data_IF_720489298528
#
_entry.id   IF_720489298528
#
_cell.length_a   1.000
_cell.length_b   1.000
_cell.length_c   1.000
_cell.angle_alpha   90.00
_cell.angle_beta   90.00
_cell.angle_gamma   90.00
#
_symmetry.space_group_name_H-M   'P 1'
#
loop_
_entity.id
_entity.type
_entity.pdbx_description
1 polymer ?
#
# COMPACT_ATOMS: atom_id res chain seq x y z
N UNK A 1 -18.41 -12.18 26.61
CA UNK A 1 -17.38 -12.08 25.71
C UNK A 1 -17.75 -10.44 25.52
N UNK A 2 -17.22 -9.33 25.89
CA UNK A 2 -17.60 -8.07 25.96
C UNK A 2 -16.84 -7.93 24.66
N UNK A 3 -17.29 -6.79 23.58
CA UNK A 3 -16.17 -6.42 22.55
C UNK A 3 -15.00 -5.54 23.27
N UNK A 4 -15.10 -4.91 24.22
CA UNK A 4 -14.22 -4.58 24.96
C UNK A 4 -12.81 -5.29 25.15
N UNK A 5 -13.42 -6.64 25.49
CA UNK A 5 -12.20 -7.51 25.70
C UNK A 5 -11.15 -7.96 24.72
N UNK A 6 -11.90 -7.81 23.55
CA UNK A 6 -11.64 -8.34 22.11
C UNK A 6 -10.47 -6.95 21.97
N UNK A 7 -11.03 -6.05 21.85
CA UNK A 7 -10.13 -4.89 21.62
C UNK A 7 -9.01 -4.55 22.80
N UNK A 8 -9.37 -4.47 24.02
CA UNK A 8 -8.15 -4.39 24.80
C UNK A 8 -7.27 -5.86 24.49
N UNK A 9 -7.38 -7.22 24.04
CA UNK A 9 -6.66 -8.06 23.67
C UNK A 9 -5.53 -7.31 22.69
N UNK A 10 -6.24 -6.90 21.02
CA UNK A 10 -5.84 -6.66 20.33
C UNK A 10 -4.41 -5.15 20.46
N UNK A 11 -5.28 -4.33 21.05
CA UNK A 11 -4.42 -3.31 21.60
C UNK A 11 -2.88 -3.83 22.77
N UNK A 12 -3.06 -5.00 23.29
CA UNK A 12 -1.78 -5.18 23.86
C UNK A 12 -1.02 -5.96 22.68
N UNK A 13 -1.52 -6.83 22.04
CA UNK A 13 -0.36 -7.19 20.80
C UNK A 13 0.65 -6.31 20.01
N UNK A 14 -0.66 -5.60 19.43
CA UNK A 14 -0.08 -4.15 18.59
C UNK A 14 0.88 -3.46 19.48
N UNK A 15 0.59 -3.31 20.43
CA UNK A 15 1.42 -1.94 21.39
C UNK A 15 2.52 -3.06 22.31
N UNK A 16 2.62 -4.40 22.37
CA UNK A 16 3.21 -5.33 22.97
C UNK A 16 3.51 -4.69 24.56
N UNK A 17 2.67 -3.72 25.42
CA UNK A 17 2.49 -3.37 26.26
C UNK A 17 0.94 -3.22 26.81
N UNK A 18 0.99 -3.86 28.51
CA UNK A 18 -0.35 -3.85 29.06
C UNK A 18 -0.56 -2.85 29.64
N UNK A 19 0.49 -1.43 29.73
CA UNK A 19 0.31 -0.22 30.51
C UNK A 19 -0.29 0.55 29.18
N UNK A 20 0.42 0.31 27.82
CA UNK A 20 -0.08 1.50 26.60
C UNK A 20 -1.44 0.85 26.42
N UNK A 21 -1.65 -0.03 25.81
CA UNK A 21 -3.11 -0.83 26.22
C UNK A 21 -4.34 -0.42 27.44
N UNK A 22 -3.76 -0.23 28.44
CA UNK A 22 -4.52 0.55 29.32
C UNK A 22 -5.19 2.18 28.79
N UNK A 23 -3.96 2.88 28.95
CA UNK A 23 -4.35 4.12 28.26
C UNK A 23 -4.75 3.82 27.31
N UNK A 24 -5.04 3.30 26.03
CA UNK A 24 -5.88 3.39 25.00
C UNK A 24 -7.41 3.38 25.28
N UNK A 25 -7.40 2.19 26.42
CA UNK A 25 -8.72 2.05 26.36
C UNK A 25 -9.64 2.65 27.98
N UNK A 26 -8.59 3.86 28.10
CA UNK A 26 -9.23 4.46 29.44
C UNK A 26 -9.71 3.97 31.18
N UNK A 27 -8.81 2.48 31.01
CA UNK A 27 -8.79 1.58 31.80
C UNK A 27 -7.67 1.32 33.17
N UNK A 28 -7.32 0.68 33.96
CA UNK A 28 -5.75 0.23 34.72
C UNK A 28 -5.01 -1.07 34.10
N UNK A 29 -4.21 -0.64 34.02
CA UNK A 29 -3.53 -2.09 33.80
C UNK A 29 -3.61 -3.42 34.46
N UNK A 30 -4.37 -3.39 35.63
CA UNK A 30 -4.73 -4.85 36.44
C UNK A 30 -5.95 -5.35 35.62
N UNK A 31 -6.93 -3.83 35.22
CA UNK A 31 -8.04 -4.28 34.11
C UNK A 31 -8.25 -5.05 33.38
N UNK A 32 -7.12 -4.56 32.60
CA UNK A 32 -6.36 -5.55 31.66
C UNK A 32 -5.67 -6.56 31.05
N UNK A 33 -5.01 -7.01 31.94
CA UNK A 33 -4.89 -8.10 32.68
C UNK A 33 -5.79 -8.93 33.14
N UNK A 34 -6.49 -8.72 34.01
CA UNK A 34 -7.37 -9.60 34.18
C UNK A 34 -8.85 -10.21 32.78
N UNK A 35 -9.08 -8.88 31.94
CA UNK A 35 -9.61 -9.45 31.10
C UNK A 35 -9.06 -10.42 29.94
N UNK A 36 -7.64 -10.28 29.69
CA UNK A 36 -6.57 -11.28 28.87
C UNK A 36 -6.32 -12.73 29.94
N UNK A 37 -6.35 -12.55 30.96
CA UNK A 37 -6.64 -13.89 31.69
C UNK A 37 -8.13 -14.41 31.59
N UNK A 38 -9.16 -13.41 31.61
CA UNK A 38 -9.83 -14.19 31.56
C UNK A 38 -10.82 -14.43 30.38
N UNK A 39 -9.96 -14.68 28.81
CA UNK A 39 -9.80 -15.25 27.92
C UNK A 39 -9.18 -15.87 28.05
N UNK A 40 -7.44 -16.16 28.43
CA UNK A 40 -6.72 -17.35 28.12
C UNK A 40 -7.49 -18.35 28.79
N UNK A 41 -8.34 -18.35 30.18
CA UNK A 41 -8.90 -19.26 30.92
C UNK A 41 -10.41 -19.77 30.11
N UNK A 42 -11.11 -18.85 29.41
CA UNK A 42 -12.04 -19.53 28.47
C UNK A 42 -11.79 -20.18 27.35
N UNK A 43 -10.55 -19.98 26.89
CA UNK A 43 -9.87 -21.00 25.50
C UNK A 43 -9.09 -22.18 26.03
N UNK A 44 -8.61 -22.44 27.65
CA UNK A 44 -7.93 -23.10 28.38
C UNK A 44 -6.40 -23.28 27.67
N UNK A 45 -6.04 -22.05 26.98
CA UNK A 45 -4.49 -21.74 26.46
C UNK A 45 -4.10 -20.56 26.50
N UNK A 46 -3.07 -20.07 26.73
CA UNK A 46 -1.80 -18.97 27.00
C UNK A 46 -2.09 -18.20 25.50
N UNK A 47 -2.44 -17.06 25.68
CA UNK A 47 -2.52 -16.20 24.59
C UNK A 47 -1.36 -15.16 24.14
N UNK A 48 -0.63 -14.88 25.58
CA UNK A 48 0.33 -14.15 24.93
C UNK A 48 1.37 -14.79 25.51
N UNK A 49 2.63 -14.81 25.42
CA UNK A 49 3.75 -14.81 26.17
C UNK A 49 4.51 -14.05 26.45
N UNK A 50 5.09 -13.53 27.82
CA UNK A 50 5.44 -12.59 28.22
C UNK A 50 6.95 -13.02 28.84
N UNK A 51 7.77 -12.44 28.41
CA UNK A 51 9.51 -12.11 28.27
C UNK A 51 9.52 -11.50 29.09
N UNK A 52 10.57 -11.03 30.24
CA UNK A 52 11.21 -9.65 30.86
C UNK A 52 11.03 -8.60 29.70
N UNK A 53 11.27 -8.45 28.48
CA UNK A 53 10.97 -6.91 27.63
C UNK A 53 9.80 -7.09 26.94
N UNK A 54 9.12 -7.70 26.76
CA UNK A 54 8.28 -7.72 25.60
C UNK A 54 7.14 -8.60 25.55
N UNK A 55 6.11 -7.95 24.94
CA UNK A 55 4.79 -9.40 25.55
C UNK A 55 4.58 -9.44 23.94
N UNK A 56 4.39 -10.67 23.69
CA UNK A 56 4.30 -11.36 22.17
C UNK A 56 3.02 -11.92 22.22
N UNK A 57 2.18 -12.39 21.05
CA UNK A 57 1.32 -13.30 20.85
C UNK A 57 1.78 -14.71 20.82
N UNK A 58 1.06 -15.56 21.22
CA UNK A 58 1.61 -17.00 20.84
C UNK A 58 0.68 -17.59 19.66
N UNK A 59 1.27 -18.71 19.00
CA UNK A 59 0.66 -19.18 17.87
C UNK A 59 -1.27 -18.87 18.04
N UNK A 60 -1.64 -19.44 18.74
CA UNK A 60 -3.37 -19.41 19.60
C UNK A 60 -3.65 -17.71 19.52
N UNK A 61 -2.77 -16.69 20.10
CA UNK A 61 -2.92 -15.60 20.33
C UNK A 61 -2.76 -14.42 19.15
N UNK A 62 -2.11 -15.22 18.47
CA UNK A 62 -2.24 -14.97 16.13
C UNK A 62 -3.20 -15.12 16.01
N UNK A 63 -4.24 -16.26 16.28
CA UNK A 63 -5.21 -16.98 15.57
C UNK A 63 -6.26 -15.92 15.72
N UNK A 64 -6.61 -15.57 17.37
CA UNK A 64 -7.52 -15.22 18.44
C UNK A 64 -7.18 -13.36 17.52
N UNK A 65 -5.71 -12.99 17.85
CA UNK A 65 -5.93 -11.40 16.97
C UNK A 65 -6.03 -10.80 15.53
N UNK A 66 -6.13 -12.26 14.92
CA UNK A 66 -6.69 -11.92 13.71
C UNK A 66 -8.15 -11.79 13.15
N UNK A 67 -8.39 -13.12 14.50
CA UNK A 67 -10.07 -12.99 14.66
C UNK A 67 -10.85 -11.97 15.07
N UNK A 68 -10.12 -11.54 16.26
CA UNK A 68 -10.56 -10.24 16.66
C UNK A 68 -10.76 -9.14 16.00
N UNK A 69 -9.56 -8.87 15.42
CA UNK A 69 -9.42 -7.58 13.93
C UNK A 69 -10.66 -7.47 13.12
N UNK A 70 -11.02 -8.82 12.83
CA UNK A 70 -12.04 -8.99 12.16
C UNK A 70 -13.36 -8.99 12.05
N UNK A 71 -13.79 -9.16 13.73
CA UNK A 71 -14.79 -8.71 14.39
C UNK A 71 -15.13 -7.21 14.71
N UNK A 72 -13.76 -6.55 15.09
CA UNK A 72 -14.15 -5.43 15.31
C UNK A 72 -14.09 -4.38 14.35
N UNK A 73 -13.78 -4.76 13.12
CA UNK A 73 -13.75 -3.84 12.05
C UNK A 73 -15.21 -4.20 11.50
N UNK A 74 -15.88 -5.26 11.92
CA UNK A 74 -17.64 -5.54 11.04
C UNK A 74 -18.02 -4.57 12.13
N UNK A 75 -17.65 -5.16 13.45
CA UNK A 75 -18.60 -3.81 14.50
C UNK A 75 -18.74 -2.35 14.34
N UNK A 76 -17.40 -2.52 13.83
CA UNK A 76 -17.07 -0.68 13.46
C UNK A 76 -18.03 -0.07 12.33
N UNK A 77 -18.24 -0.98 11.40
CA UNK A 77 -18.83 -0.60 9.85
C UNK A 77 -20.51 -0.76 10.38
N UNK A 78 -20.83 -1.66 10.85
CA UNK A 78 -21.94 -1.70 11.62
C UNK A 78 -22.50 -0.77 12.18
N UNK A 79 -21.67 0.05 13.42
CA UNK A 79 -22.36 1.60 13.92
C UNK A 79 -21.93 2.58 12.74
N UNK A 80 -21.42 2.39 11.94
CA UNK A 80 -20.92 3.43 10.84
C UNK A 80 -22.35 3.43 9.83
N UNK A 81 -22.84 1.98 9.48
CA UNK A 81 -24.23 2.18 8.40
C UNK A 81 -25.43 2.99 9.52
N UNK A 82 -25.43 2.21 10.86
CA UNK A 82 -26.57 2.98 11.90
C UNK A 82 -26.35 4.47 11.93
N UNK A 83 -25.30 4.84 11.56
CA UNK A 83 -25.10 6.28 11.84
C UNK A 83 -25.01 7.03 10.50
N UNK A 84 -24.87 6.42 9.55
CA UNK A 84 -25.08 6.51 8.03
C UNK A 84 -26.66 7.17 7.18
N UNK A 85 -27.82 7.38 8.14
CA UNK A 85 -29.45 7.49 7.79
C UNK A 85 -28.82 9.47 7.80
N UNK A 86 -27.95 9.64 7.71
CA UNK A 86 -27.31 11.65 6.90
C UNK A 86 -27.00 11.53 5.77
N UNK A 87 -28.38 12.61 4.93
CA UNK A 87 -27.82 13.08 3.36
C UNK A 87 -26.52 13.16 3.36
N UNK A 88 -25.99 13.09 3.75
CA UNK A 88 -24.22 13.73 3.72
C UNK A 88 -23.30 12.81 3.75
N UNK A 89 -22.63 12.04 2.63
CA UNK A 89 -21.07 11.41 2.76
C UNK A 89 -19.89 11.84 3.64
N UNK A 90 -20.00 11.46 4.88
CA UNK A 90 -18.67 11.97 5.61
C UNK A 90 -18.44 10.64 6.46
N UNK A 91 -17.22 10.79 7.39
CA UNK A 91 -15.88 9.94 7.88
C UNK A 91 -14.91 9.66 7.21
N UNK A 92 -14.45 8.70 7.54
CA UNK A 92 -12.56 8.48 7.30
C UNK A 92 -12.85 7.36 6.50
N UNK A 93 -11.66 7.35 5.38
CA UNK A 93 -11.18 6.44 4.41
C UNK A 93 -10.43 5.84 4.74
N UNK A 94 -9.48 4.72 5.22
CA UNK A 94 -8.33 4.41 4.88
C UNK A 94 -7.94 3.65 3.66
N UNK A 95 -6.58 4.28 2.79
CA UNK A 95 -6.23 3.60 1.58
C UNK A 95 -4.77 3.19 2.08
N UNK A 96 -4.60 2.32 1.65
CA UNK A 96 -3.02 1.43 1.65
C UNK A 96 -1.93 1.42 0.33
N UNK A 97 -0.76 2.06 0.12
CA UNK A 97 -0.82 2.13 -0.77
C UNK A 97 0.75 2.05 -1.26
N UNK A 98 1.63 1.47 -2.51
CA UNK A 98 2.86 1.53 -2.38
C UNK A 98 3.14 2.82 -2.70
N UNK A 99 4.22 3.42 -2.52
CA UNK A 99 4.71 5.03 -2.45
C UNK A 99 4.92 5.18 -4.27
N UNK A 100 5.57 4.89 -5.11
CA UNK A 100 5.08 4.98 -6.71
C UNK A 100 3.45 5.07 -6.98
N UNK A 101 2.95 4.99 -6.29
CA UNK A 101 1.37 5.01 -7.03
C UNK A 101 0.68 6.21 -5.85
N UNK A 102 1.01 5.87 -4.30
CA UNK A 102 0.52 6.71 -3.70
C UNK A 102 1.16 8.47 -3.01
N UNK A 103 1.85 8.60 -3.92
CA UNK A 103 2.83 9.73 -3.93
C UNK A 103 2.28 10.95 -5.42
N UNK A 104 1.67 10.24 -6.15
CA UNK A 104 2.05 10.72 -7.49
C UNK A 104 0.65 10.81 -8.63
N UNK A 105 0.08 9.63 -7.53
CA UNK A 105 -1.23 9.30 -8.58
C UNK A 105 -2.74 9.95 -7.56
N UNK A 106 -2.15 9.61 -6.41
CA UNK A 106 -4.00 10.09 -5.00
C UNK A 106 -3.70 11.26 -5.08
N UNK A 107 -2.64 12.48 -5.52
CA UNK A 107 -2.89 13.69 -5.48
C UNK A 107 -4.54 14.46 -6.44
N UNK A 108 -4.44 13.72 -7.60
CA UNK A 108 -5.60 13.79 -8.67
C UNK A 108 -7.01 13.80 -7.83
N UNK A 109 -6.64 12.17 -6.88
CA UNK A 109 -7.85 11.81 -6.80
C UNK A 109 -8.02 12.72 -5.51
N UNK A 110 -7.69 12.89 -4.46
CA UNK A 110 -7.59 13.44 -3.72
C UNK A 110 -8.60 15.05 -3.71
N UNK A 111 -7.51 15.73 -4.54
CA UNK A 111 -8.60 17.00 -4.89
C UNK A 111 -10.13 16.64 -5.63
N UNK A 112 -10.27 15.84 -6.32
CA UNK A 112 -11.39 15.60 -6.59
C UNK A 112 -12.17 15.00 -5.69
N UNK A 113 -11.59 14.22 -4.70
CA UNK A 113 -12.52 13.96 -3.64
C UNK A 113 -12.84 14.85 -2.80
N UNK A 114 -12.27 16.28 -2.66
CA UNK A 114 -12.54 17.40 -1.72
C UNK A 114 -13.65 18.19 -2.29
N UNK A 115 -13.56 18.10 -3.70
CA UNK A 115 -14.54 18.29 -4.42
C UNK A 115 -16.31 18.36 -4.47
N UNK A 116 -15.82 17.01 -4.22
CA UNK A 116 -17.29 16.08 -4.26
C UNK A 116 -18.09 15.50 -3.07
N UNK A 117 -16.96 15.34 -2.29
CA UNK A 117 -17.22 14.78 -0.72
C UNK A 117 -16.39 15.28 -0.17
N UNK A 118 -16.34 17.20 0.53
CA UNK A 118 -15.56 17.58 1.46
C UNK A 118 -15.78 17.09 3.16
N UNK A 119 -16.10 16.33 3.45
CA UNK A 119 -16.98 15.42 4.21
C UNK A 119 -16.23 14.24 4.91
N UNK A 120 -15.38 13.61 3.74
CA UNK A 120 -14.67 12.48 3.27
C UNK A 120 -13.23 12.90 3.73
N UNK A 121 -12.59 11.87 5.11
CA UNK A 121 -11.44 12.11 5.36
C UNK A 121 -11.02 10.71 4.94
N UNK A 122 -9.84 11.22 3.65
CA UNK A 122 -8.54 10.11 2.98
C UNK A 122 -7.55 9.69 4.17
N UNK A 123 -7.30 8.95 4.44
CA UNK A 123 -5.97 8.41 5.05
C UNK A 123 -5.22 7.67 4.38
N UNK A 124 -4.22 7.97 3.85
CA UNK A 124 -3.14 7.14 3.13
C UNK A 124 -2.19 6.55 3.74
N UNK A 125 -1.51 4.97 3.66
CA UNK A 125 -0.58 4.31 4.38
C UNK A 125 0.49 4.19 3.83
N UNK A 126 1.47 4.27 2.95
CA UNK A 126 2.45 3.58 3.04
C UNK A 126 3.32 2.88 3.54
N UNK A 127 3.39 1.62 2.18
CA UNK A 127 3.31 0.65 2.51
C UNK A 127 3.99 -0.60 1.53
N UNK A 128 5.18 -1.67 1.78
CA UNK A 128 5.19 -2.56 0.53
C UNK A 128 4.18 -3.61 0.03
N UNK A 129 4.26 -3.81 -0.81
CA UNK A 129 2.81 -4.12 -1.61
C UNK A 129 2.27 -5.40 -0.98
N UNK A 130 2.89 -6.30 -0.47
CA UNK A 130 2.49 -7.49 0.31
C UNK A 130 2.02 -7.02 1.70
N UNK A 131 2.62 -5.65 2.17
CA UNK A 131 1.72 -5.27 3.39
C UNK A 131 0.07 -4.60 3.13
N UNK A 132 0.56 -4.26 2.09
CA UNK A 132 -1.03 -3.55 1.27
C UNK A 132 -2.02 -4.71 1.49
N UNK A 133 -2.10 -5.96 0.60
CA UNK A 133 -2.68 -6.67 1.18
C UNK A 133 -3.10 -7.47 2.22
N UNK A 134 -2.31 -7.48 3.20
CA UNK A 134 -2.64 -7.80 4.82
C UNK A 134 -2.98 -6.52 5.20
N UNK A 135 -3.00 -5.41 5.34
CA UNK A 135 -3.80 -3.98 5.63
C UNK A 135 -5.56 -4.17 5.11
N UNK A 136 -5.45 -4.73 4.01
CA UNK A 136 -7.31 -4.50 3.46
C UNK A 136 -7.81 -5.95 3.86
N UNK A 137 -6.30 -7.03 3.90
CA UNK A 137 -7.32 -8.59 4.55
C UNK A 137 -7.69 -8.24 6.03
N UNK A 138 -6.76 -7.45 7.02
CA UNK A 138 -7.08 -7.37 8.08
C UNK A 138 -7.96 -6.84 8.65
N UNK A 139 -8.74 -5.66 7.87
CA UNK A 139 -9.42 -4.47 7.82
C UNK A 139 -8.59 -3.06 8.08
N UNK A 140 -7.44 -3.33 8.78
CA UNK A 140 -6.14 -2.14 8.38
C UNK A 140 -6.83 -0.65 7.50
N UNK A 141 -6.95 -1.13 6.32
CA UNK A 141 -7.18 -0.47 5.37
C UNK A 141 -8.41 -0.72 4.32
N UNK A 142 -9.02 0.46 3.45
CA UNK A 142 -10.73 -0.12 3.56
C UNK A 142 -10.44 -0.50 1.75
N UNK A 143 -9.26 0.09 1.37
CA UNK A 143 -8.78 0.13 0.12
C UNK A 143 -7.41 -0.57 0.22
N UNK A 144 -6.74 -1.22 -0.98
CA UNK A 144 -5.84 -1.26 -1.65
C UNK A 144 -4.99 -0.71 -2.47
N UNK A 145 -3.82 -0.12 -2.65
CA UNK A 145 -3.51 0.26 -4.28
C UNK A 145 -2.02 -0.26 -4.28
N UNK A 146 -1.92 -1.15 -5.73
CA UNK A 146 -0.52 -2.12 -5.69
C UNK A 146 -0.75 -1.92 -7.71
N UNK A 147 0.93 -1.64 -7.72
CA UNK A 147 1.30 -2.37 -9.16
C UNK A 147 1.29 -3.78 -9.38
N UNK A 148 0.79 -4.48 -10.19
CA UNK A 148 1.27 -5.96 -10.94
C UNK A 148 0.01 -6.81 -9.85
N UNK A 149 -0.92 -6.10 -9.73
CA UNK A 149 -1.90 -6.38 -8.96
C UNK A 149 -1.94 -8.88 -8.96
N UNK A 150 -1.91 -9.32 -7.68
CA UNK A 150 -2.05 -10.72 -8.15
C UNK A 150 -3.45 -10.81 -7.12
N UNK A 151 -3.75 -12.01 -7.82
CA UNK A 151 -5.20 -13.08 -7.03
C UNK A 151 -4.97 -13.46 -5.66
N UNK A 152 -5.11 -13.46 -4.79
CA UNK A 152 -5.46 -13.28 -3.36
C UNK A 152 -6.22 -13.91 -3.39
N UNK A 153 -6.23 -15.09 -1.72
CA UNK A 153 -7.72 -15.36 -1.35
C UNK A 153 -8.20 -14.40 -0.70
N UNK A 154 -9.57 -13.72 -0.73
CA UNK A 154 -10.11 -13.08 0.20
C UNK A 154 -9.90 -11.70 -0.46
N UNK A 155 -9.50 -11.24 -1.56
CA UNK A 155 -9.72 -9.82 -2.16
C UNK A 155 -9.68 -9.88 -3.24
N UNK A 156 -10.65 -9.13 -3.80
CA UNK A 156 -11.46 -8.41 -4.95
C UNK A 156 -10.39 -7.38 -5.96
N UNK A 157 -9.71 -7.77 -7.35
CA UNK A 157 -9.02 -6.88 -7.66
C UNK A 157 -9.83 -6.07 -8.72
N UNK A 158 -9.79 -4.51 -8.43
CA UNK A 158 -10.73 -3.82 -9.38
C UNK A 158 -9.20 -2.97 -10.42
N UNK A 159 -9.18 -3.24 -11.50
CA UNK A 159 -8.56 -2.43 -12.61
C UNK A 159 -8.18 -0.94 -12.47
N UNK A 160 -7.49 -0.13 -12.29
CA UNK A 160 -7.76 1.16 -11.92
C UNK A 160 -7.14 1.73 -13.41
N UNK A 161 -5.91 1.31 -13.61
CA UNK A 161 -5.40 2.02 -15.04
C UNK A 161 -3.94 1.53 -15.54
N UNK A 162 -3.12 1.77 -16.35
CA UNK A 162 -1.93 1.30 -16.56
C UNK A 162 -0.91 2.32 -16.86
N UNK A 163 0.28 2.59 -16.02
CA UNK A 163 1.36 3.49 -16.27
C UNK A 163 2.03 3.05 -17.08
N UNK A 164 2.11 4.21 -18.23
CA UNK A 164 3.59 4.08 -18.64
C UNK A 164 5.24 3.78 -18.34
N UNK A 165 5.78 2.93 -18.80
CA UNK A 165 7.15 2.68 -18.70
C UNK A 165 8.47 3.13 -19.19
N UNK A 166 9.14 4.08 -18.84
CA UNK A 166 10.31 4.74 -19.25
C UNK A 166 11.20 4.58 -18.87
N UNK A 167 12.20 4.89 -19.75
CA UNK A 167 13.85 4.96 -19.89
C UNK A 167 14.28 6.23 -19.11
N UNK A 168 14.75 6.49 -17.64
CA UNK A 168 14.90 7.66 -16.75
C UNK A 168 16.42 7.89 -16.82
N UNK A 169 16.99 8.66 -17.09
CA UNK A 169 18.32 9.26 -17.31
C UNK A 169 18.72 11.01 -16.60
N UNK A 170 19.54 11.42 -16.35
CA UNK A 170 20.07 12.91 -16.33
C UNK A 170 20.43 13.42 -17.61
N UNK A 171 19.89 14.94 -17.35
CA UNK A 171 19.91 15.08 -19.27
C UNK A 171 20.72 15.31 -20.00
N UNK A 172 22.08 15.35 -19.24
CA UNK A 172 23.49 15.47 -19.74
C UNK A 172 24.24 14.32 -20.15
N UNK A 173 23.27 12.96 -19.98
CA UNK A 173 23.11 11.63 -20.37
C UNK A 173 23.54 11.37 -22.04
N UNK A 174 24.44 10.51 -22.14
CA UNK A 174 25.09 10.42 -23.68
C UNK A 174 23.39 10.03 -24.60
N UNK A 175 23.09 9.18 -24.14
CA UNK A 175 21.62 8.48 -24.31
C UNK A 175 20.57 9.44 -24.44
N UNK A 176 20.45 10.76 -23.40
CA UNK A 176 19.50 11.47 -23.67
C UNK A 176 19.29 12.30 -25.50
N UNK A 177 20.33 12.22 -26.03
CA UNK A 177 20.34 12.60 -27.15
C UNK A 177 19.31 11.94 -28.27
N UNK A 178 19.18 10.46 -27.77
CA UNK A 178 18.43 9.30 -28.86
C UNK A 178 16.91 9.90 -28.67
N UNK A 179 16.28 9.58 -29.67
CA UNK A 179 14.89 9.56 -29.85
C UNK A 179 13.99 8.02 -28.73
N UNK A 180 14.70 7.08 -28.92
CA UNK A 180 14.30 6.49 -28.16
C UNK A 180 15.15 5.08 -27.78
N UNK A 181 15.17 4.17 -26.81
CA UNK A 181 16.48 3.71 -26.09
C UNK A 181 16.17 2.09 -26.11
N UNK A 182 17.04 1.34 -26.27
CA UNK A 182 16.55 -0.18 -26.76
C UNK A 182 16.94 -0.19 -25.47
N UNK A 183 16.42 -1.79 -25.15
CA UNK A 183 17.06 -2.38 -24.24
C UNK A 183 17.97 -3.22 -23.93
N UNK A 184 18.68 -3.54 -25.26
CA UNK A 184 20.76 -3.86 -25.33
C UNK A 184 21.41 -2.70 -24.66
N UNK A 185 21.05 -1.64 -25.35
CA UNK A 185 21.49 -0.02 -25.19
C UNK A 185 21.68 -0.02 -23.55
N UNK A 186 20.71 -0.09 -22.82
CA UNK A 186 19.71 0.04 -21.37
C UNK A 186 21.04 -0.64 -20.60
N UNK A 187 20.84 -1.88 -20.75
CA UNK A 187 21.78 -3.12 -20.24
C UNK A 187 23.29 -2.74 -20.20
N UNK A 188 23.89 -2.10 -21.26
CA UNK A 188 24.99 -1.88 -21.06
C UNK A 188 25.65 -0.31 -20.56
N UNK A 189 24.59 0.00 -19.61
CA UNK A 189 25.01 0.96 -18.66
C UNK A 189 24.71 0.44 -16.88
N UNK A 190 25.36 1.22 -16.43
CA UNK A 190 24.94 0.86 -15.08
C UNK A 190 23.31 1.52 -14.32
N UNK A 191 23.13 0.23 -13.85
CA UNK A 191 21.60 0.23 -13.54
C UNK A 191 21.10 0.41 -12.34
N UNK A 192 19.79 1.18 -11.88
CA UNK A 192 19.47 0.91 -10.54
C UNK A 192 18.45 0.81 -10.73
N UNK A 193 17.80 -0.57 -9.91
CA UNK A 193 16.61 -1.22 -9.94
C UNK A 193 15.84 -0.82 -8.63
N UNK A 194 14.34 -1.23 -8.83
CA UNK A 194 14.10 -1.33 -7.75
C UNK A 194 14.25 -2.82 -6.91
N UNK A 195 13.89 -3.08 -5.73
CA UNK A 195 14.60 -4.25 -4.31
C UNK A 195 13.79 -5.32 -5.51
N UNK A 196 14.64 -6.36 -5.51
CA UNK A 196 13.90 -7.54 -5.85
C UNK A 196 13.10 -8.34 -5.53
N UNK A 197 12.63 -8.23 -4.48
CA UNK A 197 10.74 -8.23 -3.97
C UNK A 197 9.98 -7.35 -4.57
N UNK A 198 10.20 -6.79 -5.24
CA UNK A 198 8.78 -5.64 -5.08
C UNK A 198 8.28 -5.99 -6.62
N UNK A 199 6.94 -5.79 -6.79
CA UNK A 199 6.39 -6.33 -7.93
C UNK A 199 6.47 -5.78 -9.13
N UNK A 200 7.41 -4.28 -9.13
CA UNK A 200 7.39 -3.89 -10.46
C UNK A 200 9.42 -3.94 -10.72
N UNK A 201 9.63 -4.69 -10.08
CA UNK A 201 11.02 -5.24 -10.30
C UNK A 201 11.01 -6.35 -11.31
N UNK A 202 9.79 -7.30 -10.26
CA UNK A 202 9.56 -8.59 -11.30
C UNK A 202 9.07 -8.22 -12.64
N UNK A 203 8.27 -7.51 -12.64
CA UNK A 203 7.64 -6.67 -13.85
C UNK A 203 8.44 -6.71 -14.78
N UNK A 204 9.73 -5.18 -14.35
CA UNK A 204 10.73 -4.91 -15.35
C UNK A 204 11.88 -6.16 -15.84
N UNK A 205 12.08 -7.07 -15.00
CA UNK A 205 13.15 -8.37 -14.95
C UNK A 205 12.31 -8.99 -16.45
N UNK A 206 10.69 -9.53 -16.16
CA UNK A 206 9.92 -10.26 -17.48
C UNK A 206 10.53 -9.66 -18.38
N UNK A 207 10.46 -8.07 -18.40
CA UNK A 207 10.30 -7.35 -19.75
C UNK A 207 11.17 -7.84 -20.82
N UNK A 208 12.47 -7.48 -19.99
CA UNK A 208 13.85 -7.55 -20.32
C UNK A 208 13.90 -9.13 -20.77
N UNK A 209 13.84 -10.26 -20.24
CA UNK A 209 14.09 -11.25 -20.33
C UNK A 209 13.56 -11.86 -21.55
N UNK A 210 11.95 -11.55 -21.85
CA UNK A 210 10.94 -11.88 -22.70
C UNK A 210 11.45 -11.20 -24.45
N UNK A 211 12.48 -10.34 -24.08
CA UNK A 211 13.47 -9.83 -24.88
C UNK A 211 14.29 -10.30 -25.24
N UNK A 212 15.06 -11.59 -24.23
CA UNK A 212 16.47 -12.01 -24.60
C UNK A 212 17.67 -10.90 -24.02
N UNK A 213 17.31 -9.82 -23.15
CA UNK A 213 18.32 -9.30 -22.58
C UNK A 213 18.45 -9.42 -20.87
N UNK A 214 19.60 -9.54 -20.67
CA UNK A 214 19.69 -9.78 -19.17
C UNK A 214 20.12 -8.12 -18.59
N UNK A 215 18.99 -7.90 -17.61
CA UNK A 215 19.45 -6.48 -16.88
C UNK A 215 20.27 -6.72 -15.82
N UNK A 216 21.40 -6.57 -15.12
CA UNK A 216 21.89 -6.37 -13.91
C UNK A 216 21.87 -5.71 -13.63
N UNK A 217 21.51 -5.29 -12.03
CA UNK A 217 21.57 -3.91 -11.36
C UNK A 217 22.80 -3.93 -10.67
N UNK A 218 23.17 -2.66 -10.67
CA UNK A 218 24.31 -2.14 -10.22
C UNK A 218 24.04 -1.21 -8.78
N UNK A 219 22.77 -1.34 -8.23
CA UNK A 219 21.86 -0.94 -7.34
C UNK A 219 20.86 -1.41 -6.88
N UNK A 220 20.14 -1.19 -5.77
CA UNK A 220 19.02 -1.78 -5.70
C UNK A 220 18.19 -1.03 -4.70
N UNK A 221 17.19 -0.64 -4.52
CA UNK A 221 16.59 0.44 -3.73
C UNK A 221 14.68 -0.03 -3.20
N UNK A 222 14.26 0.64 -2.43
CA UNK A 222 13.02 0.09 -1.45
C UNK A 222 12.12 0.87 -2.65
N UNK A 223 12.22 2.32 -2.84
CA UNK A 223 11.27 2.30 -3.34
C UNK A 223 11.66 3.70 -4.28
N UNK A 224 10.54 4.56 -5.38
CA UNK A 224 10.67 5.28 -6.55
C UNK A 224 11.69 6.57 -6.20
N UNK A 225 11.45 7.45 -4.72
CA UNK A 225 11.88 8.44 -4.65
C UNK A 225 13.65 8.36 -4.74
N UNK A 226 14.21 7.37 -3.74
CA UNK A 226 15.60 6.82 -3.86
C UNK A 226 16.04 6.93 -4.86
N UNK A 227 15.10 5.88 -6.40
CA UNK A 227 15.74 5.77 -7.20
C UNK A 227 16.08 6.92 -8.17
N UNK A 228 15.05 7.58 -7.94
CA UNK A 228 15.00 9.18 -9.31
C UNK A 228 15.87 10.14 -8.37
N UNK A 229 16.36 9.86 -7.18
CA UNK A 229 17.41 10.58 -6.39
C UNK A 229 18.91 9.92 -7.46
N UNK A 230 18.91 8.98 -7.16
CA UNK A 230 20.75 8.85 -7.64
C UNK A 230 20.16 8.55 -8.85
N UNK A 231 19.83 8.35 -9.70
CA UNK A 231 19.75 8.58 -10.99
C UNK A 231 20.10 10.34 -11.62
N UNK A 232 19.43 11.69 -10.43
CA UNK A 232 19.38 12.60 -10.36
C UNK A 232 21.14 12.93 -10.32
N UNK A 233 21.56 11.80 -9.15
CA UNK A 233 23.59 12.26 -9.01
C UNK A 233 24.31 11.49 -10.28
N UNK A 234 23.34 10.70 -11.64
CA UNK A 234 24.11 9.74 -12.38
C UNK A 234 24.87 8.87 -12.30
N UNK A 235 24.30 8.62 -11.14
CA UNK A 235 25.00 6.99 -10.75
C UNK A 235 23.95 5.98 -11.64
N UNK A 236 23.58 5.77 -12.17
CA UNK A 236 22.74 5.25 -13.51
C UNK A 236 21.66 5.89 -13.84
N UNK A 237 21.12 4.56 -14.79
CA UNK A 237 19.70 4.88 -15.17
C UNK A 237 18.64 3.88 -14.83
N UNK A 238 17.79 4.59 -15.19
CA UNK A 238 16.39 3.69 -14.32
C UNK A 238 15.41 3.03 -15.31
N UNK A 239 14.34 2.49 -15.23
CA UNK A 239 13.47 2.17 -15.33
C UNK A 239 11.70 2.51 -14.88
N UNK A 240 11.32 3.47 -14.80
CA UNK A 240 9.85 4.22 -13.75
C UNK A 240 8.98 4.01 -14.67
N UNK A 241 7.86 4.24 -13.78
CA UNK A 241 6.30 4.81 -14.51
C UNK A 241 6.59 5.93 -15.03
N UNK A 242 6.17 6.60 -15.93
CA UNK A 242 5.84 7.85 -16.20
C UNK A 242 5.44 8.53 -15.57
N UNK A 243 3.93 8.35 -14.36
CA UNK A 243 3.40 9.45 -13.73
C UNK A 243 4.54 9.86 -12.62
N UNK A 244 5.68 8.88 -12.14
CA UNK A 244 6.33 9.01 -10.78
C UNK A 244 7.55 9.98 -10.96
N UNK A 245 7.47 10.76 -12.54
CA UNK A 245 9.15 10.80 -12.75
C UNK A 245 8.14 12.82 -13.66
N UNK A 246 6.90 13.06 -13.60
CA UNK A 246 6.63 14.46 -13.72
C UNK A 246 7.15 15.79 -13.28
N UNK A 247 7.72 15.53 -11.95
CA UNK A 247 8.31 17.10 -11.12
C UNK A 247 9.34 17.23 -11.82
N UNK A 248 10.40 16.09 -11.98
CA UNK A 248 11.58 15.99 -12.45
C UNK A 248 11.36 16.17 -13.80
N UNK A 249 10.64 15.77 -14.74
CA UNK A 249 10.60 16.57 -16.12
C UNK A 249 10.24 18.25 -16.33
N UNK A 250 9.28 18.64 -15.62
CA UNK A 250 9.34 20.06 -15.26
C UNK A 250 10.18 20.63 -14.82
N UNK A 251 11.15 20.50 -14.10
CA UNK A 251 12.31 20.82 -13.08
C UNK A 251 13.52 20.74 -14.29
N UNK A 252 13.17 19.71 -15.46
CA UNK A 252 14.72 19.33 -16.06
C UNK A 252 15.94 18.86 -15.62
N UNK A 253 15.55 17.91 -14.82
CA UNK A 253 16.82 17.61 -13.51
C UNK A 253 16.54 16.19 -14.15
N UNK A 254 15.33 15.34 -14.62
CA UNK A 254 15.49 14.38 -15.45
C UNK A 254 14.89 14.41 -16.57
N UNK A 255 15.30 13.67 -17.36
CA UNK A 255 14.79 13.39 -18.79
C UNK A 255 14.51 11.85 -19.18
N UNK A 256 13.45 11.56 -19.71
CA UNK A 256 12.72 10.39 -19.90
C UNK A 256 12.75 10.17 -21.63
N UNK A 257 13.10 8.31 -21.76
CA UNK A 257 12.87 7.99 -23.52
C UNK A 257 12.11 6.61 -23.25
N UNK A 258 11.53 6.40 -24.30
CA UNK A 258 10.42 4.59 -24.75
C UNK A 258 11.40 4.27 -24.94
N UNK A 259 11.02 3.24 -24.79
CA UNK A 259 11.60 1.97 -25.74
C UNK A 259 12.27 1.88 -27.23
N UNK A 260 12.51 1.70 -27.58
CA UNK A 260 13.34 1.33 -28.98
C UNK A 260 12.21 0.03 -29.80
N UNK A 261 11.90 -0.66 -28.57
CA UNK A 261 11.13 -2.54 -28.86
C UNK A 261 9.49 -2.38 -28.99
N UNK A 262 8.81 -1.16 -28.31
CA UNK A 262 7.35 -0.99 -28.15
C UNK A 262 7.45 0.29 -26.95
N UNK A 263 5.74 0.12 -26.69
CA UNK A 263 5.27 0.78 -25.65
C UNK A 263 5.21 -0.22 -24.36
N UNK A 264 5.64 -0.32 -23.23
CA UNK A 264 5.17 -0.76 -22.05
C UNK A 264 4.45 0.10 -20.98
N UNK A 265 3.52 -0.86 -20.07
CA UNK A 265 2.93 -0.60 -19.40
C UNK A 265 2.98 -1.32 -17.93
N UNK A 266 2.94 -0.69 -16.56
CA UNK A 266 2.19 -1.51 -15.40
C UNK A 266 1.25 -1.63 -15.41
N UNK A 267 0.13 -2.41 -15.24
CA UNK A 267 -1.15 -2.31 -14.46
C UNK A 267 -1.02 -2.02 -12.92
N UNK A 268 -2.12 -0.86 -12.51
CA UNK A 268 -1.88 -1.01 -11.41
C UNK A 268 -3.93 -1.25 -10.70
N UNK A 269 -4.13 -1.70 -9.75
CA UNK A 269 -5.12 -2.12 -9.06
C UNK A 269 -5.71 -2.01 -8.15
N UNK A 270 -6.87 -1.61 -7.79
CA UNK A 270 -7.40 -2.02 -6.34
C UNK A 270 -7.70 -2.64 -5.85
N UNK A 271 -7.45 -3.31 -4.43
CA UNK A 271 -7.94 -4.08 -3.50
C UNK A 271 -8.74 -3.72 -2.87
N UNK A 272 -9.94 -4.54 -2.99
CA UNK A 272 -10.75 -4.34 -2.40
C UNK A 272 -11.10 -5.98 -1.35
N UNK A 273 -11.49 -6.11 -0.14
CA UNK A 273 -11.79 -7.68 0.67
C UNK A 273 -13.16 -7.97 -0.06
N UNK A 274 -13.04 -9.07 -0.09
CA UNK A 274 -14.04 -9.54 -1.10
C UNK A 274 -15.38 -9.91 0.15
N UNK A 275 -16.36 -9.49 0.23
CA UNK A 275 -17.65 -9.65 0.55
C UNK A 275 -17.81 -8.62 1.95
N UNK A 276 -16.72 -7.77 1.85
CA UNK A 276 -16.95 -6.53 2.87
C UNK A 276 -17.70 -6.05 2.81
N UNK A 277 -18.63 -5.24 3.56
CA UNK A 277 -19.48 -3.63 3.32
C UNK A 277 -18.33 -2.42 3.00
N UNK A 278 -18.60 -1.66 2.58
CA UNK A 278 -17.66 -0.29 2.43
C UNK A 278 -17.99 0.64 2.89
N UNK A 279 -18.09 1.25 3.66
CA UNK A 279 -18.77 2.50 4.52
C UNK A 279 -18.90 3.65 3.20
N UNK A 280 -19.72 4.30 3.43
CA UNK A 280 -20.35 5.44 2.56
C UNK A 280 -18.88 6.57 1.68
N UNK A 281 -17.93 6.99 2.99
CA UNK A 281 -16.81 7.39 2.81
C UNK A 281 -15.56 6.55 2.12
N UNK A 282 -15.49 5.10 2.66
CA UNK A 282 -15.13 4.29 1.64
C UNK A 282 -15.55 4.05 0.21
N UNK A 283 -16.65 3.94 -0.30
CA UNK A 283 -17.56 3.72 -1.24
C UNK A 283 -16.96 5.09 -2.09
N UNK A 284 -17.32 5.83 -1.91
CA UNK A 284 -17.40 7.13 -2.05
C UNK A 284 -15.68 7.53 -2.67
N UNK A 285 -14.68 7.26 -2.50
CA UNK A 285 -13.34 6.80 -2.38
C UNK A 285 -13.04 5.76 -3.81
N UNK A 286 -13.95 4.87 -3.75
CA UNK A 286 -13.92 3.94 -4.85
C UNK A 286 -13.86 4.50 -6.09
N UNK A 287 -15.44 4.78 -5.68
CA UNK A 287 -16.12 5.50 -6.78
C UNK A 287 -15.39 6.71 -7.99
N UNK A 288 -14.63 7.38 -7.43
CA UNK A 288 -13.64 8.71 -7.78
C UNK A 288 -12.13 7.46 -8.14
N UNK A 289 -11.80 6.49 -7.70
CA UNK A 289 -11.00 6.04 -8.63
C UNK A 289 -11.25 5.64 -10.11
N UNK A 290 -12.98 5.08 -10.00
CA UNK A 290 -13.62 4.18 -10.97
C UNK A 290 -14.02 5.81 -11.95
N UNK A 291 -14.14 7.04 -11.44
CA UNK A 291 -14.15 8.35 -12.52
C UNK A 291 -13.32 8.43 -13.22
N UNK A 292 -12.17 8.81 -12.14
CA UNK A 292 -10.76 9.35 -13.07
C UNK A 292 -10.05 8.47 -14.01
N UNK A 293 -10.66 6.67 -13.90
CA UNK A 293 -9.97 6.28 -15.42
C UNK A 293 -11.06 6.26 -16.40
N UNK A 294 -11.91 6.94 -16.41
CA UNK A 294 -11.74 7.84 -17.95
C UNK A 294 -12.06 8.94 -18.24
N UNK A 295 -10.70 9.55 -17.91
CA UNK A 295 -10.14 11.00 -18.51
C UNK A 295 -8.94 10.79 -19.03
N UNK A 296 -8.34 9.06 -18.78
CA UNK A 296 -7.27 9.24 -19.48
C UNK A 296 -7.18 8.45 -20.80
#
# INVERSE_FOLDING_TARGET
MQLESLKMFCDVVETGSFSRAAQLNHVTQSAVSQQIRALENRYAQRLLSRSARQVTPTPAGERLFRGCKEILARFTEVEQEIREQATEVSGAATVSTIYSVGLHELQNIQRELLKTHPKVNMRLNYRRSDQVYDDVILGAADLGLVAYPQPRAGIDVIPFREDKLVVVMPPNHPLASKAKITMAALSQQPFIAFDREAPSRKGIDKLFRDKGVELTPTMEMDNVETIKRAVELGLGLSVLPLPSVQMELSTNSLVTKPFAEGSYTRPIGVLVRKGKYLSRAAQAVLDTFKSSKQED
#
